data_IF_605582923246
#
_entry.id   IF_605582923246
#
_cell.length_a   1.000
_cell.length_b   1.000
_cell.length_c   1.000
_cell.angle_alpha   90.00
_cell.angle_beta   90.00
_cell.angle_gamma   90.00
#
_symmetry.space_group_name_H-M   'P 1'
#
loop_
_entity.id
_entity.type
_entity.pdbx_description
1 polymer ?
#
# COMPACT_ATOMS: atom_id res chain seq x y z
N UNK A 1 3.91 -32.71 -18.61
CA UNK A 1 4.49 -31.53 -19.02
C UNK A 1 4.11 -30.12 -18.54
N UNK A 2 4.72 -29.36 -17.99
CA UNK A 2 4.05 -28.26 -16.90
C UNK A 2 3.71 -27.29 -18.08
N UNK A 3 2.50 -26.71 -18.51
CA UNK A 3 2.24 -25.47 -19.06
C UNK A 3 2.75 -24.26 -18.69
N UNK A 4 2.77 -23.96 -17.14
CA UNK A 4 3.81 -22.64 -16.90
C UNK A 4 5.04 -22.63 -17.09
N UNK A 5 5.65 -21.70 -17.57
CA UNK A 5 7.37 -21.84 -17.31
C UNK A 5 7.63 -20.31 -16.47
N UNK A 6 8.03 -20.73 -15.63
CA UNK A 6 8.86 -19.49 -15.04
C UNK A 6 10.08 -19.32 -15.70
N UNK A 7 9.91 -17.81 -15.74
CA UNK A 7 11.15 -16.85 -16.25
C UNK A 7 11.74 -15.77 -15.15
N UNK A 8 13.03 -16.06 -15.08
CA UNK A 8 13.45 -14.26 -14.15
C UNK A 8 12.89 -13.02 -15.07
N UNK A 9 12.41 -12.32 -14.91
CA UNK A 9 11.97 -11.28 -15.68
C UNK A 9 12.86 -9.95 -15.01
N UNK A 10 12.47 -9.52 -13.85
CA UNK A 10 13.51 -8.21 -13.03
C UNK A 10 13.69 -8.87 -11.96
N UNK A 11 14.82 -8.04 -11.40
CA UNK A 11 15.22 -7.99 -9.58
C UNK A 11 15.51 -6.92 -9.43
N UNK A 12 15.20 -6.51 -8.02
CA UNK A 12 15.82 -4.95 -7.72
C UNK A 12 16.48 -5.04 -6.35
N UNK A 13 16.90 -4.85 -5.74
CA UNK A 13 17.73 -4.52 -4.29
C UNK A 13 16.82 -3.76 -3.37
N UNK A 14 16.37 -4.17 -2.71
CA UNK A 14 15.35 -3.04 -1.62
C UNK A 14 16.81 -2.65 -0.66
N UNK A 15 17.38 -2.16 -0.61
CA UNK A 15 18.21 -2.00 0.77
C UNK A 15 19.18 -3.44 0.91
N UNK A 16 20.24 -3.06 1.99
CA UNK A 16 20.92 -3.71 2.67
C UNK A 16 20.52 -4.11 3.81
N UNK A 17 20.12 -3.80 4.99
CA UNK A 17 19.90 -3.91 6.07
C UNK A 17 18.23 -3.18 6.66
N UNK A 18 17.60 -3.76 5.46
CA UNK A 18 16.09 -3.27 5.49
C UNK A 18 15.13 -4.62 6.24
N UNK A 19 14.00 -4.18 7.16
CA UNK A 19 13.07 -5.39 7.22
C UNK A 19 11.96 -5.12 6.43
N UNK A 20 11.12 -5.92 6.25
CA UNK A 20 9.86 -6.06 5.28
C UNK A 20 8.74 -6.97 5.66
N UNK A 21 7.37 -6.76 6.08
CA UNK A 21 6.20 -7.35 5.93
C UNK A 21 5.66 -7.89 4.53
N UNK A 22 5.12 -9.03 4.65
CA UNK A 22 4.20 -8.84 3.78
C UNK A 22 3.30 -7.70 3.20
N UNK A 23 2.84 -6.81 4.26
CA UNK A 23 2.18 -6.09 3.83
C UNK A 23 2.34 -4.38 3.59
N UNK A 24 3.85 -4.47 3.25
CA UNK A 24 4.83 -3.61 2.75
C UNK A 24 5.06 -3.44 1.38
N UNK A 25 4.26 -4.36 0.75
CA UNK A 25 4.25 -4.48 -0.53
C UNK A 25 2.90 -4.11 -1.55
N UNK A 26 2.63 -2.94 -2.35
CA UNK A 26 1.56 -3.30 -3.17
C UNK A 26 2.15 -2.89 -4.79
N UNK A 27 1.06 -3.19 -5.91
CA UNK A 27 1.20 -3.03 -7.26
C UNK A 27 -0.12 -2.39 -7.88
N UNK A 28 0.15 -1.73 -8.37
CA UNK A 28 -0.89 -0.53 -8.99
C UNK A 28 -0.63 0.57 -9.61
N UNK A 29 -1.27 1.22 -10.21
CA UNK A 29 -0.76 2.91 -11.24
C UNK A 29 -0.91 3.70 -10.22
N UNK A 30 -0.09 3.87 -8.94
CA UNK A 30 0.20 4.79 -8.32
C UNK A 30 0.15 6.77 -8.90
N UNK A 31 1.17 6.39 -10.35
CA UNK A 31 1.17 7.76 -10.59
C UNK A 31 0.14 8.29 -11.50
N UNK A 32 -1.38 7.46 -11.57
CA UNK A 32 -2.24 7.66 -12.58
C UNK A 32 -2.58 8.16 -13.88
N UNK A 33 -1.28 7.34 -14.39
CA UNK A 33 -0.78 8.08 -15.69
C UNK A 33 -1.47 6.84 -16.52
N UNK A 34 -2.30 6.84 -17.34
CA UNK A 34 -3.23 5.19 -17.65
C UNK A 34 -1.90 5.00 -18.86
N UNK A 35 -0.73 5.95 -19.65
CA UNK A 35 -0.11 5.20 -20.33
C UNK A 35 1.11 4.88 -19.91
N UNK A 36 0.99 4.63 -18.47
CA UNK A 36 1.88 4.05 -17.85
C UNK A 36 1.77 2.84 -17.31
N UNK A 37 2.69 1.76 -17.32
CA UNK A 37 2.21 0.16 -16.33
C UNK A 37 2.47 0.39 -15.08
N UNK A 38 1.67 -0.41 -14.77
CA UNK A 38 1.45 -0.45 -12.88
C UNK A 38 3.11 -0.49 -12.04
N UNK A 39 3.15 0.34 -11.34
CA UNK A 39 4.11 0.54 -10.29
C UNK A 39 3.94 -0.34 -8.80
N UNK A 40 5.61 -0.62 -8.85
CA UNK A 40 5.47 -1.82 -7.54
C UNK A 40 5.99 -1.01 -6.22
N UNK A 41 5.11 -0.87 -5.53
CA UNK A 41 5.29 0.06 -4.28
C UNK A 41 5.77 -0.92 -3.05
N UNK A 42 7.26 -0.04 -2.43
CA UNK A 42 7.63 -1.30 -1.02
C UNK A 42 7.97 0.05 -0.25
N UNK A 43 7.26 -0.63 1.20
CA UNK A 43 7.92 0.24 1.96
C UNK A 43 8.85 -0.67 3.04
N UNK A 44 9.98 0.15 4.26
CA UNK A 44 10.49 -0.38 4.87
C UNK A 44 10.43 -0.64 6.37
N UNK A 45 10.38 -0.99 7.32
CA UNK A 45 10.26 -0.79 9.16
C UNK A 45 11.58 0.22 8.93
N UNK A 46 12.51 0.76 8.29
CA UNK A 46 13.28 1.41 8.43
C UNK A 46 12.59 2.82 7.91
N UNK A 47 11.27 2.68 7.66
CA UNK A 47 10.59 4.09 7.19
C UNK A 47 10.73 4.40 5.08
N UNK A 48 11.66 3.40 4.44
CA UNK A 48 12.02 4.11 3.25
C UNK A 48 10.81 3.51 2.54
N UNK A 49 10.27 4.48 1.62
CA UNK A 49 9.11 4.13 0.24
C UNK A 49 10.15 3.98 -0.60
N UNK A 50 9.96 2.98 -1.70
CA UNK A 50 10.37 3.36 -3.04
C UNK A 50 9.45 3.00 -3.69
N UNK A 51 9.57 3.65 -5.30
CA UNK A 51 8.48 2.68 -5.90
C UNK A 51 9.36 2.47 -7.31
N UNK A 52 8.43 1.63 -7.88
CA UNK A 52 9.93 0.99 -9.18
C UNK A 52 8.62 0.90 -10.05
N UNK A 53 9.17 1.56 -11.50
CA UNK A 53 8.51 0.98 -12.79
C UNK A 53 9.02 -0.33 -13.60
N UNK A 54 9.53 -1.44 -13.65
CA UNK A 54 9.86 -2.08 -14.49
C UNK A 54 9.33 -2.18 -15.67
N UNK A 55 10.23 -1.99 -16.87
CA UNK A 55 10.12 -2.04 -17.92
C UNK A 55 9.86 -3.97 -18.64
N UNK A 56 9.56 -4.14 -19.53
CA UNK A 56 9.59 -5.21 -20.38
C UNK A 56 10.05 -5.37 -21.45
N UNK A 57 11.50 -3.99 -21.50
CA UNK A 57 12.75 -4.73 -22.58
C UNK A 57 13.19 -5.98 -22.62
N UNK A 58 13.03 -6.64 -23.66
CA UNK A 58 13.51 -7.45 -24.31
C UNK A 58 15.41 -7.32 -25.09
N UNK A 59 16.08 -7.94 -24.65
CA UNK A 59 17.16 -7.63 -25.24
C UNK A 59 17.10 -8.71 -26.53
N UNK A 60 17.81 -8.40 -28.11
CA UNK A 60 18.16 -8.98 -29.15
C UNK A 60 18.24 -10.65 -29.00
N UNK A 61 18.63 -11.13 -27.83
CA UNK A 61 18.77 -12.99 -27.47
C UNK A 61 17.67 -12.81 -26.68
N UNK A 62 16.40 -12.45 -26.74
CA UNK A 62 15.34 -12.61 -25.64
C UNK A 62 15.28 -12.40 -24.68
N UNK A 63 16.40 -12.36 -24.39
CA UNK A 63 16.30 -12.23 -22.50
C UNK A 63 15.78 -10.89 -21.83
N UNK A 64 15.23 -10.99 -20.59
CA UNK A 64 14.62 -9.53 -20.12
C UNK A 64 16.09 -8.71 -19.72
N UNK A 65 15.45 -7.87 -19.65
CA UNK A 65 17.40 -6.56 -19.69
C UNK A 65 17.38 -6.04 -18.09
N UNK A 66 16.64 -6.58 -17.12
CA UNK A 66 16.35 -6.58 -15.47
C UNK A 66 16.55 -5.51 -15.25
N UNK A 67 16.79 -5.22 -13.85
CA UNK A 67 17.26 -3.78 -13.32
C UNK A 67 18.18 -2.72 -14.27
N UNK A 68 17.82 -1.71 -14.31
CA UNK A 68 18.06 -0.73 -14.25
C UNK A 68 17.72 0.59 -13.50
N UNK A 69 18.92 1.71 -13.56
CA UNK A 69 18.31 3.05 -12.51
C UNK A 69 17.28 3.84 -12.45
N UNK A 70 16.95 3.93 -13.82
CA UNK A 70 15.51 4.63 -14.59
C UNK A 70 14.37 4.06 -13.83
N UNK A 71 14.66 2.72 -13.91
CA UNK A 71 12.89 1.71 -12.67
C UNK A 71 12.80 2.40 -11.35
N UNK A 72 13.87 2.68 -10.95
CA UNK A 72 13.31 3.72 -9.29
C UNK A 72 12.65 4.93 -9.99
N UNK A 73 11.17 4.79 -9.41
CA UNK A 73 10.56 6.14 -9.98
C UNK A 73 11.19 7.09 -8.57
N UNK A 74 11.37 6.88 -7.36
CA UNK A 74 11.55 7.32 -6.04
C UNK A 74 11.74 6.22 -5.05
N UNK A 75 12.84 7.12 -4.38
CA UNK A 75 13.12 7.10 -2.88
C UNK A 75 13.11 7.53 -1.95
N UNK A 76 12.20 7.20 -1.07
CA UNK A 76 11.51 8.68 -0.09
C UNK A 76 12.00 8.07 1.46
N UNK A 77 12.32 8.54 2.96
CA UNK A 77 12.39 8.29 3.97
C UNK A 77 11.59 9.02 4.55
N UNK A 78 11.02 8.35 4.99
CA UNK A 78 9.65 8.60 6.01
C UNK A 78 10.03 8.82 7.56
N UNK A 79 9.49 9.45 8.30
CA UNK A 79 9.76 9.49 9.77
C UNK A 79 9.97 8.44 10.44
N UNK A 80 9.18 7.39 10.12
CA UNK A 80 8.59 6.43 10.76
C UNK A 80 8.68 4.78 10.20
N UNK A 81 8.76 3.94 10.81
CA UNK A 81 8.56 2.43 9.67
C UNK A 81 7.21 2.86 9.25
N UNK A 82 7.42 1.91 8.13
CA UNK A 82 6.43 1.61 7.44
C UNK A 82 5.81 -0.28 8.01
N UNK A 83 4.60 0.04 8.11
CA UNK A 83 4.11 -1.41 8.74
C UNK A 83 3.23 -1.62 7.32
N UNK A 84 2.29 -1.26 6.87
CA UNK A 84 1.38 -1.49 5.23
C UNK A 84 1.61 -0.66 4.49
N UNK A 85 1.38 -0.89 3.70
CA UNK A 85 0.99 -0.18 2.00
C UNK A 85 -0.01 -0.08 1.47
N UNK A 86 -0.79 0.55 1.25
CA UNK A 86 -2.18 0.17 0.11
C UNK A 86 -2.16 0.87 -0.69
N UNK A 87 -2.65 0.91 -1.83
CA UNK A 87 -3.19 1.93 -3.04
C UNK A 87 -4.86 1.71 -2.92
N UNK A 88 -5.25 2.94 -3.27
CA UNK A 88 -6.69 2.89 -3.20
C UNK A 88 -7.26 4.35 -3.73
N UNK A 89 -8.61 4.48 -3.62
CA UNK A 89 -9.21 5.50 -4.13
C UNK A 89 -9.72 6.44 -2.61
N UNK A 90 -8.75 6.86 -1.86
CA UNK A 90 -8.81 7.68 -0.41
C UNK A 90 -9.21 8.82 0.13
N UNK A 91 -9.08 10.03 -1.31
CA UNK A 91 -9.33 11.43 -1.23
C UNK A 91 -10.66 11.76 -1.98
N UNK A 92 -11.76 12.25 -1.20
CA UNK A 92 -12.94 12.69 -1.70
C UNK A 92 -13.08 13.59 -2.80
N UNK A 93 -13.43 13.63 -3.52
CA UNK A 93 -13.91 14.15 -5.23
C UNK A 93 -12.65 13.93 -6.14
N UNK A 94 -11.73 12.48 -5.57
CA UNK A 94 -10.89 12.10 -7.21
C UNK A 94 -11.12 10.94 -7.09
N UNK A 95 -11.15 10.21 -8.22
CA UNK A 95 -11.45 9.25 -9.05
C UNK A 95 -9.60 8.43 -9.13
N UNK A 96 -8.67 9.22 -8.40
CA UNK A 96 -7.18 8.62 -8.53
C UNK A 96 -6.57 7.80 -7.67
N UNK A 97 -5.96 7.46 -7.99
CA UNK A 97 -5.56 6.07 -6.50
C UNK A 97 -4.11 6.84 -6.01
N UNK A 98 -4.73 6.86 -4.38
CA UNK A 98 -3.53 7.65 -3.47
C UNK A 98 -2.63 6.18 -2.57
N UNK A 99 -1.52 6.42 -2.16
CA UNK A 99 -1.26 5.56 -1.21
C UNK A 99 -0.97 6.03 0.07
N UNK A 100 -1.98 5.00 0.92
CA UNK A 100 -2.06 4.91 2.21
C UNK A 100 -0.92 4.35 2.90
N UNK A 101 -0.40 4.91 3.84
CA UNK A 101 0.47 4.00 4.46
C UNK A 101 0.56 3.98 5.92
N UNK A 102 0.73 2.86 6.56
CA UNK A 102 0.66 2.59 8.19
C UNK A 102 1.69 2.61 8.23
N UNK A 103 1.81 3.54 9.86
CA UNK A 103 3.05 3.56 10.66
C UNK A 103 2.33 3.00 11.91
N UNK A 104 3.70 2.98 13.27
CA UNK A 104 3.28 2.52 14.35
C UNK A 104 1.86 3.29 14.79
N UNK A 105 1.55 4.92 14.82
CA UNK A 105 0.51 5.23 15.39
C UNK A 105 -0.15 6.50 14.74
N UNK A 106 0.27 6.45 13.57
CA UNK A 106 -0.31 7.08 12.67
C UNK A 106 -0.40 6.45 11.20
N UNK A 107 -1.56 7.06 10.16
CA UNK A 107 -1.93 6.52 9.12
C UNK A 107 -1.86 7.75 8.17
N UNK A 108 -1.25 7.89 6.73
CA UNK A 108 -0.77 8.86 6.29
C UNK A 108 -1.51 8.64 4.72
N UNK A 109 -1.91 9.48 4.04
CA UNK A 109 -2.11 9.26 2.71
C UNK A 109 -1.73 9.97 1.50
N UNK A 110 -0.75 9.45 0.47
CA UNK A 110 0.06 10.70 -0.14
C UNK A 110 -0.22 10.15 -1.75
N UNK A 111 0.44 11.62 -2.42
CA UNK A 111 -0.41 11.57 -3.91
C UNK A 111 0.93 11.03 -4.49
N UNK A 112 1.14 10.52 -5.58
CA UNK A 112 2.78 10.27 -6.12
C UNK A 112 2.20 11.18 -7.55
N UNK A 113 3.24 12.25 -7.57
CA UNK A 113 3.00 12.67 -8.78
C UNK A 113 3.95 12.86 -9.83
N UNK A 114 3.93 12.74 -11.19
CA UNK A 114 5.22 12.93 -12.13
C UNK A 114 5.06 14.26 -12.20
N UNK A 115 6.43 15.38 -12.16
CA UNK A 115 6.25 16.58 -12.89
C UNK A 115 7.40 16.31 -13.86
N UNK A 116 7.01 16.73 -15.07
CA UNK A 116 8.31 16.88 -16.46
C UNK A 116 8.54 18.03 -16.15
N UNK A 117 9.82 18.22 -15.79
CA UNK A 117 10.92 19.74 -15.39
C UNK A 117 11.07 20.03 -16.73
N UNK A 118 11.14 21.30 -17.13
CA UNK A 118 11.65 22.03 -17.80
C UNK A 118 13.22 21.77 -18.15
N UNK A 119 13.87 21.79 -17.31
CA UNK A 119 15.39 21.44 -16.83
C UNK A 119 16.48 20.18 -17.18
N UNK A 120 15.60 19.25 -17.07
CA UNK A 120 16.29 18.07 -17.13
C UNK A 120 15.48 17.23 -18.23
N UNK A 121 15.77 16.34 -19.15
CA UNK A 121 15.40 15.03 -19.83
C UNK A 121 14.82 14.20 -18.69
N UNK A 122 13.63 14.21 -18.45
CA UNK A 122 13.00 12.51 -17.83
C UNK A 122 11.52 13.17 -16.48
N UNK A 123 10.98 12.67 -16.43
CA UNK A 123 9.59 12.70 -14.89
C UNK A 123 10.58 12.58 -13.53
N UNK A 124 10.59 13.45 -13.31
CA UNK A 124 10.80 13.39 -11.96
C UNK A 124 9.73 13.16 -10.75
N UNK A 125 9.29 12.22 -10.10
CA UNK A 125 8.44 11.72 -9.44
C UNK A 125 8.71 12.44 -8.12
N UNK A 126 7.33 13.28 -7.16
CA UNK A 126 7.29 13.14 -6.00
C UNK A 126 6.23 12.97 -5.05
N UNK A 127 6.56 12.72 -3.98
CA UNK A 127 5.67 12.02 -2.95
C UNK A 127 4.86 13.37 -2.62
N UNK A 128 3.59 13.43 -2.16
CA UNK A 128 2.80 14.76 -1.53
C UNK A 128 1.63 14.08 -0.69
N UNK A 129 1.58 14.70 0.86
CA UNK A 129 1.16 14.29 1.52
C UNK A 129 0.04 15.15 1.54
N UNK A 130 -1.72 14.24 1.34
CA UNK A 130 -2.59 14.76 1.59
C UNK A 130 -3.03 14.91 2.41
N UNK A 131 -3.47 14.08 3.44
CA UNK A 131 -3.71 14.25 5.20
C UNK A 131 -3.32 12.80 5.93
N UNK A 132 -3.00 13.52 6.99
CA UNK A 132 -3.15 12.07 8.04
C UNK A 132 -3.93 11.79 9.03
N UNK A 133 -3.94 10.75 9.70
CA UNK A 133 -4.91 10.55 10.75
C UNK A 133 -3.69 9.83 12.06
N UNK A 134 -4.06 10.69 12.87
CA UNK A 134 -3.21 9.64 14.39
C UNK A 134 -4.18 9.27 15.16
N UNK A 135 -3.57 7.33 15.33
CA UNK A 135 -4.01 6.57 15.85
C UNK A 135 -3.97 6.66 17.34
N UNK A 136 -5.01 6.77 18.21
CA UNK A 136 -5.07 5.99 19.58
C UNK A 136 -4.77 4.65 20.30
N UNK A 137 -4.08 4.52 19.85
CA UNK A 137 -3.14 3.10 20.18
C UNK A 137 -2.16 2.52 19.26
N UNK A 138 -1.13 2.10 18.83
CA UNK A 138 -0.40 1.32 17.69
C UNK A 138 -1.23 0.79 17.57
N UNK A 139 -0.88 0.33 15.96
CA UNK A 139 -1.47 -0.42 15.28
C UNK A 139 -0.79 -1.38 14.12
N UNK A 140 -0.84 -2.57 13.54
CA UNK A 140 -0.01 -3.33 12.55
C UNK A 140 -0.35 -3.36 11.43
N UNK A 141 -1.84 -3.68 11.44
CA UNK A 141 -2.90 -4.06 10.22
C UNK A 141 -3.85 -2.95 9.34
N UNK A 142 -4.01 -2.69 8.29
CA UNK A 142 -5.00 -2.08 7.76
C UNK A 142 -5.45 -2.77 6.84
N UNK A 143 -6.78 -2.34 5.94
CA UNK A 143 -7.48 -2.74 4.61
C UNK A 143 -8.10 -1.95 4.52
N UNK A 144 -8.30 -2.09 3.39
CA UNK A 144 -9.03 -0.76 2.50
C UNK A 144 -9.99 -1.53 1.67
N UNK A 145 -11.34 -0.58 1.67
CA UNK A 145 -12.20 -0.95 0.84
C UNK A 145 -13.83 -0.05 0.33
N UNK A 146 -14.34 -0.50 -0.14
CA UNK A 146 -16.28 -0.25 -0.60
C UNK A 146 -16.65 -0.40 1.08
N UNK A 147 -16.23 0.19 2.43
CA UNK A 147 -17.29 -0.19 2.83
C UNK A 147 -18.74 0.45 2.94
N UNK A 148 -19.88 -0.35 3.89
CA UNK A 148 -21.11 0.20 3.28
C UNK A 148 -21.63 0.03 2.00
N UNK A 149 -20.94 -0.79 1.24
CA UNK A 149 -21.11 -0.72 -0.47
C UNK A 149 -21.17 0.60 -1.40
N UNK A 150 -20.04 1.82 -0.58
CA UNK A 150 -20.08 2.67 -1.54
C UNK A 150 -18.89 2.64 -2.71
N UNK A 151 -19.80 2.77 -3.68
CA UNK A 151 -18.48 2.87 -5.16
C UNK A 151 -18.32 3.72 -5.18
N UNK A 152 -16.81 3.70 -6.04
CA UNK A 152 -15.75 5.16 -6.01
C UNK A 152 -15.07 5.43 -5.19
N UNK A 153 -15.24 5.11 -3.98
CA UNK A 153 -14.46 5.44 -2.51
C UNK A 153 -13.61 4.42 -1.94
N UNK A 154 -13.02 4.70 -1.54
CA UNK A 154 -12.14 3.30 -0.72
C UNK A 154 -12.15 3.56 0.69
N UNK A 155 -12.61 3.40 1.72
CA UNK A 155 -12.21 3.74 3.53
C UNK A 155 -11.21 2.92 4.05
N UNK A 156 -10.77 3.44 4.88
CA UNK A 156 -9.60 2.24 6.01
C UNK A 156 -10.17 1.79 6.84
N UNK A 157 -9.86 0.47 7.02
CA UNK A 157 -9.98 -0.38 8.80
C UNK A 157 -8.60 -0.15 9.06
N UNK A 158 -7.90 -0.18 10.14
CA UNK A 158 -6.77 -0.05 10.68
C UNK A 158 -7.50 -0.60 12.27
N UNK A 159 -6.40 -1.45 12.43
CA UNK A 159 -6.21 -2.70 13.34
C UNK A 159 -5.47 -2.35 14.59
N UNK A 160 -5.90 -1.64 15.57
CA UNK A 160 -4.81 -1.24 16.71
C UNK A 160 -4.29 -2.87 18.11
N UNK A 161 -3.22 -2.77 18.22
CA UNK A 161 -3.05 -4.05 19.32
C UNK A 161 -3.58 -3.68 20.88
N UNK A 162 -4.74 -3.19 20.53
CA UNK A 162 -5.68 -3.07 21.70
C UNK A 162 -7.20 -3.94 21.13
N UNK A 163 -6.98 -4.12 20.25
CA UNK A 163 -7.99 -4.57 19.76
C UNK A 163 -9.07 -3.70 19.27
N UNK A 164 -8.48 -2.55 19.09
CA UNK A 164 -9.21 -1.60 18.16
C UNK A 164 -9.44 -2.14 16.57
N UNK A 165 -10.79 -1.83 15.77
CA UNK A 165 -10.71 -1.67 14.77
C UNK A 165 -11.35 -0.02 14.41
N UNK A 166 -10.47 0.59 13.72
CA UNK A 166 -11.01 2.18 13.53
C UNK A 166 -10.82 2.34 12.09
N UNK A 167 -11.88 2.88 11.89
CA UNK A 167 -12.49 3.56 10.79
C UNK A 167 -12.16 4.55 10.00
N UNK A 168 -12.00 5.23 8.98
CA UNK A 168 -11.75 6.64 8.86
C UNK A 168 -12.60 6.38 7.24
N UNK A 169 -13.12 7.48 6.81
CA UNK A 169 -13.86 7.78 5.43
C UNK A 169 -13.57 8.65 4.54
N UNK A 170 -12.22 8.27 4.31
CA UNK A 170 -11.19 9.14 3.54
C UNK A 170 -10.20 9.96 4.58
N UNK A 171 -10.69 11.39 4.52
CA UNK A 171 -10.09 12.26 5.03
C UNK A 171 -10.97 12.28 6.55
N UNK A 172 -11.84 11.83 6.75
CA UNK A 172 -12.65 11.69 7.95
C UNK A 172 -12.72 10.78 8.85
N UNK A 173 -12.61 10.58 10.22
CA UNK A 173 -12.37 9.53 10.93
C UNK A 173 -14.05 9.46 10.90
N UNK A 174 -13.96 7.73 11.13
CA UNK A 174 -15.95 7.46 11.02
C UNK A 174 -15.92 7.11 12.71
N UNK A 175 -15.64 5.68 12.62
CA UNK A 175 -15.88 5.65 14.10
C UNK A 175 -14.87 4.18 14.71
N UNK A 176 -14.93 3.97 15.75
CA UNK A 176 -13.94 2.82 16.21
C UNK A 176 -14.91 1.77 16.87
N UNK A 177 -14.58 0.05 16.05
CA UNK A 177 -15.02 -0.86 16.95
C UNK A 177 -14.32 -1.40 18.22
N UNK A 178 -14.55 -2.07 19.18
CA UNK A 178 -13.56 -2.96 20.04
C UNK A 178 -13.96 -4.25 19.57
N UNK A 179 -12.91 -5.67 19.59
CA UNK A 179 -13.19 -6.43 19.50
C UNK A 179 -13.15 -7.06 21.05
N UNK A 180 -13.69 -7.88 21.23
CA UNK A 180 -13.99 -8.65 22.86
C UNK A 180 -12.75 -9.82 22.58
N UNK A 181 -12.25 -10.57 21.52
CA UNK A 181 -10.89 -11.35 21.85
C UNK A 181 -10.69 -11.18 20.11
N UNK A 182 -9.51 -11.03 20.62
CA UNK A 182 -8.16 -10.45 19.67
C UNK A 182 -7.34 -11.16 19.45
N UNK A 183 -6.68 -11.67 18.23
CA UNK A 183 -5.19 -12.66 18.00
C UNK A 183 -4.46 -11.48 18.04
N UNK A 184 -3.23 -11.47 18.51
CA UNK A 184 -1.75 -10.04 18.25
C UNK A 184 -0.53 -10.96 17.59
N UNK A 185 -0.18 -10.59 16.76
CA UNK A 185 -0.79 -9.91 15.07
C UNK A 185 -2.17 -11.08 14.91
N UNK A 186 -3.10 -10.70 14.14
CA UNK A 186 -4.09 -10.79 14.16
C UNK A 186 -4.26 -10.77 12.44
N UNK A 187 -4.73 -12.27 11.73
CA UNK A 187 -4.88 -11.36 10.63
C UNK A 187 -6.51 -10.83 10.28
N UNK A 188 -6.71 -9.54 9.32
CA UNK A 188 -7.79 -8.81 8.86
C UNK A 188 -7.82 -8.96 7.34
N UNK A 189 -9.11 -9.43 6.94
CA UNK A 189 -9.45 -9.26 5.61
C UNK A 189 -11.02 -8.51 5.32
N UNK A 190 -11.42 -8.01 3.80
CA UNK A 190 -12.42 -7.20 3.57
C UNK A 190 -13.46 -8.15 2.72
N UNK A 191 -14.42 -8.67 3.09
CA UNK A 191 -15.33 -9.39 1.55
C UNK A 191 -15.80 -8.58 1.38
N UNK A 192 -15.79 -8.17 0.16
CA UNK A 192 -16.15 -6.66 -0.35
C UNK A 192 -17.95 -7.53 -0.85
N UNK A 193 -17.53 -8.55 -0.84
CA UNK A 193 -19.20 -9.21 -1.20
C UNK A 193 -20.21 -8.82 -0.29
N UNK A 194 -19.65 -9.29 0.65
CA UNK A 194 -20.79 -9.50 1.91
C UNK A 194 -20.97 -8.13 2.81
N UNK A 195 -19.75 -7.21 2.16
CA UNK A 195 -19.46 -6.50 2.84
C UNK A 195 -19.10 -5.97 4.72
N UNK A 196 -18.19 -7.15 5.06
CA UNK A 196 -18.02 -7.99 5.60
C UNK A 196 -16.46 -7.92 6.12
N UNK A 197 -16.07 -7.62 7.34
CA UNK A 197 -14.30 -7.57 7.97
C UNK A 197 -14.64 -8.59 8.81
N UNK A 198 -13.72 -10.29 8.19
CA UNK A 198 -13.18 -11.25 9.18
C UNK A 198 -11.54 -11.15 9.52
N UNK A 199 -11.81 -11.81 10.73
CA UNK A 199 -10.41 -11.95 11.64
C UNK A 199 -11.05 -12.70 12.73
N UNK A 200 -9.50 -13.43 13.35
CA UNK A 200 -9.17 -14.91 14.13
C UNK A 200 -9.63 -14.01 15.46
N UNK A 201 -9.98 -14.58 16.38
CA UNK A 201 -9.87 -14.41 17.77
C UNK A 201 -9.01 -15.31 18.35
N UNK A 202 -8.97 -15.32 19.79
CA UNK A 202 -7.71 -16.13 20.70
C UNK A 202 -8.15 -17.19 20.68
N UNK A 203 -9.00 -18.05 20.67
CA UNK A 203 -9.84 -19.08 20.25
C UNK A 203 -9.91 -19.98 19.38
N UNK A 204 -8.95 -19.28 18.29
CA UNK A 204 -8.57 -19.46 16.82
C UNK A 204 -10.17 -19.70 15.80
N UNK A 205 -11.16 -18.85 16.41
CA UNK A 205 -12.03 -19.46 15.68
C UNK A 205 -12.32 -17.58 14.67
N UNK A 206 -13.03 -18.14 13.82
CA UNK A 206 -12.95 -17.22 12.46
C UNK A 206 -14.48 -16.33 12.85
N UNK A 207 -14.29 -14.84 12.91
CA UNK A 207 -15.52 -14.26 13.39
C UNK A 207 -15.26 -13.08 12.05
N UNK A 208 -16.66 -12.88 11.85
CA UNK A 208 -17.24 -12.15 10.71
C UNK A 208 -18.26 -11.30 11.20
N UNK A 209 -17.59 -9.69 10.49
CA UNK A 209 -18.54 -8.68 11.26
C UNK A 209 -18.82 -7.61 10.10
#
# INVERSE_FOLDING_TARGET
MSLFKARDWWTATCGTDETFDASCLCIGNASNDPSQSDQIIVGSHSGVLRVYQPTCAQTEDGTFEGFRPEHMLLEFQMAQAILHVLLGQFVSASDKLFIAILHPQRISVHNLAGDAGEAEPGTQYKLSLMYEHTLSAPSYCCVAGHFGGVKGQDFLCVQGVDGSLTFFEQENFAFTRYLPEFLLPGPLAYVAKTDSLVTVNTAFHLENF
#
